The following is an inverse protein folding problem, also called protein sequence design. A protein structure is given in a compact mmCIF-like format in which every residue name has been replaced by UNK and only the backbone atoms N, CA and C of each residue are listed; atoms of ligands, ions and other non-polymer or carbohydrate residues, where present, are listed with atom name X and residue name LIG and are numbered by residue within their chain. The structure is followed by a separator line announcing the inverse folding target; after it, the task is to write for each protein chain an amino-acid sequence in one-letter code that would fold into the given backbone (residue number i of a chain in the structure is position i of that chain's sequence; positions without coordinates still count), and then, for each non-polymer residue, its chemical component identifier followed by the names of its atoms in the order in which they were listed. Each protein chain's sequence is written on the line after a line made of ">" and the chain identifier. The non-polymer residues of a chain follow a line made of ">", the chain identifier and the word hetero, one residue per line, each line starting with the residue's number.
data_IF_968882956054
#
_entry.id   IF_968882956054
#
_cell.length_a   1.000
_cell.length_b   1.000
_cell.length_c   1.000
_cell.angle_alpha   90.00
_cell.angle_beta   90.00
_cell.angle_gamma   90.00
#
_symmetry.space_group_name_H-M   'P 1'
#
loop_
_entity.id
_entity.type
_entity.pdbx_description
1 polymer ?
#
# COMPACT_ATOMS: atom_id res chain seq x y z
N UNK A 1 32.49 -24.47 8.30
CA UNK A 1 31.14 -24.60 8.11
C UNK A 1 30.71 -23.11 8.49
N UNK A 2 30.88 -21.98 9.08
CA UNK A 2 30.50 -20.68 9.49
C UNK A 2 30.63 -20.02 8.09
N UNK A 3 31.68 -20.08 7.42
CA UNK A 3 31.47 -19.43 5.95
C UNK A 3 30.59 -20.14 4.61
N UNK A 4 30.40 -21.09 5.16
CA UNK A 4 29.29 -21.89 4.42
C UNK A 4 27.87 -21.29 4.18
N UNK A 5 27.36 -21.02 5.91
CA UNK A 5 26.14 -20.54 6.35
C UNK A 5 26.22 -19.01 5.83
N UNK A 6 27.24 -18.24 5.44
CA UNK A 6 27.05 -16.86 5.17
C UNK A 6 27.16 -16.92 4.08
N UNK A 7 27.59 -18.10 3.47
CA UNK A 7 27.11 -17.78 1.81
C UNK A 7 25.98 -18.31 1.47
N UNK A 8 25.46 -19.23 1.81
CA UNK A 8 24.06 -19.52 1.86
C UNK A 8 22.70 -18.57 2.49
N UNK A 9 22.99 -17.65 2.76
CA UNK A 9 22.45 -16.18 3.35
C UNK A 9 22.61 -15.40 2.29
N UNK A 10 23.53 -15.17 1.87
CA UNK A 10 24.24 -14.49 1.13
C UNK A 10 23.08 -14.52 -0.64
N UNK A 11 22.98 -15.92 -0.66
CA UNK A 11 22.63 -16.52 -2.04
C UNK A 11 21.05 -16.20 -1.64
N UNK A 12 20.52 -16.75 -0.55
CA UNK A 12 19.14 -16.17 -0.50
C UNK A 12 18.35 -14.91 -0.71
N UNK A 13 19.17 -13.96 0.32
CA UNK A 13 19.03 -12.55 -0.34
C UNK A 13 19.14 -12.30 -1.32
N UNK A 14 20.14 -12.46 -2.38
CA UNK A 14 20.21 -12.31 -3.46
C UNK A 14 18.97 -12.63 -4.27
N UNK A 15 18.66 -14.03 -4.37
CA UNK A 15 17.43 -14.55 -4.93
C UNK A 15 16.02 -13.92 -4.58
N UNK A 16 16.06 -13.56 -3.01
CA UNK A 16 14.94 -12.51 -2.94
C UNK A 16 15.04 -11.09 -3.44
N UNK A 17 15.86 -10.33 -3.55
CA UNK A 17 16.11 -8.68 -4.72
C UNK A 17 15.68 -9.33 -5.98
N UNK A 18 16.22 -10.58 -7.08
CA UNK A 18 15.95 -10.82 -8.37
C UNK A 18 14.36 -10.75 -7.92
N UNK A 19 13.82 -12.06 -7.07
CA UNK A 19 12.41 -12.03 -7.17
C UNK A 19 11.77 -10.92 -6.75
N UNK A 20 12.25 -9.89 -5.93
CA UNK A 20 11.73 -8.38 -5.79
C UNK A 20 11.96 -7.28 -7.14
N UNK A 21 13.04 -7.62 -7.59
CA UNK A 21 13.18 -6.48 -9.04
C UNK A 21 11.90 -7.45 -10.21
N UNK A 22 12.46 -8.40 -10.80
CA UNK A 22 11.64 -9.34 -11.58
C UNK A 22 9.42 -8.82 -11.21
N UNK A 23 9.00 -8.68 -9.82
CA UNK A 23 7.91 -8.20 -9.81
C UNK A 23 7.67 -6.59 -9.79
N UNK A 24 8.93 -6.15 -9.70
CA UNK A 24 9.10 -4.73 -9.59
C UNK A 24 9.00 -3.86 -11.20
N UNK A 25 9.49 -5.05 -11.90
CA UNK A 25 9.76 -4.12 -13.52
C UNK A 25 8.21 -3.63 -14.05
N UNK A 26 7.13 -4.53 -14.19
CA UNK A 26 5.90 -4.30 -14.33
C UNK A 26 5.06 -3.37 -13.92
N UNK A 27 5.38 -2.88 -12.69
CA UNK A 27 5.06 -1.52 -11.61
C UNK A 27 6.24 0.03 -12.69
N UNK A 28 7.23 -0.22 -12.94
CA UNK A 28 7.46 0.97 -13.07
C UNK A 28 6.87 1.79 -14.08
N UNK A 29 6.43 1.42 -14.93
CA UNK A 29 4.74 2.01 -16.19
C UNK A 29 4.03 1.94 -15.45
N UNK A 30 3.41 1.69 -14.35
CA UNK A 30 2.63 2.11 -13.15
C UNK A 30 2.57 3.15 -12.32
N UNK A 31 2.23 4.36 -13.73
CA UNK A 31 2.17 5.72 -12.41
C UNK A 31 0.68 5.92 -11.43
N UNK A 32 0.38 6.62 -10.94
CA UNK A 32 -0.84 7.41 -10.38
C UNK A 32 -1.35 8.38 -11.04
N UNK A 33 -2.11 8.46 -11.34
CA UNK A 33 -2.96 9.40 -12.26
C UNK A 33 -3.40 10.46 -11.43
N UNK A 34 -3.76 11.41 -11.78
CA UNK A 34 -4.41 13.00 -11.33
C UNK A 34 -5.91 12.23 -10.92
N UNK A 35 -6.56 11.59 -11.45
CA UNK A 35 -8.06 10.40 -10.87
C UNK A 35 -7.82 10.55 -9.89
N UNK A 36 -8.76 10.22 -8.47
CA UNK A 36 -8.87 9.45 -7.87
C UNK A 36 -9.90 8.40 -8.31
N UNK A 37 -10.26 8.24 -8.95
CA UNK A 37 -11.56 7.32 -9.67
C UNK A 37 -10.51 6.30 -9.93
N UNK A 38 -9.45 6.52 -11.15
CA UNK A 38 -8.83 5.50 -11.82
C UNK A 38 -7.75 5.05 -11.03
N UNK A 39 -7.29 5.93 -9.42
CA UNK A 39 -6.27 5.00 -8.41
C UNK A 39 -7.14 4.58 -7.96
N UNK A 40 -8.41 4.46 -7.15
CA UNK A 40 -9.36 3.47 -6.98
C UNK A 40 -9.46 2.41 -7.57
N UNK A 41 -9.39 2.53 -8.84
CA UNK A 41 -9.37 0.97 -9.76
C UNK A 41 -8.43 0.38 -10.05
N UNK A 42 -7.22 1.32 -10.13
CA UNK A 42 -5.71 0.43 -10.08
C UNK A 42 -5.32 -0.26 -8.71
N UNK A 43 -5.20 0.94 -7.45
CA UNK A 43 -5.31 -0.18 -6.17
C UNK A 43 -5.74 -1.40 -5.88
N UNK A 44 -7.44 -1.52 -6.86
CA UNK A 44 -8.38 -3.02 -6.52
C UNK A 44 -7.83 -3.92 -7.21
N UNK A 45 -7.19 -3.54 -8.36
CA UNK A 45 -6.43 -4.76 -9.54
C UNK A 45 -5.29 -5.33 -8.57
N UNK A 46 -4.74 -3.88 -8.37
CA UNK A 46 -2.89 -4.05 -7.87
C UNK A 46 -2.96 -5.50 -6.83
N UNK A 47 -4.08 -5.13 -5.61
CA UNK A 47 -4.06 -5.84 -4.75
C UNK A 47 -5.01 -6.80 -4.47
N UNK A 48 -5.66 -7.27 -5.70
CA UNK A 48 -6.53 -8.51 -6.01
C UNK A 48 -6.40 -9.80 -5.36
N UNK A 49 -7.48 -10.08 -4.57
CA UNK A 49 -7.03 -11.52 -4.08
C UNK A 49 -6.07 -11.04 -2.46
N UNK A 50 -6.04 -10.35 -1.90
CA UNK A 50 -5.12 -9.49 -0.56
C UNK A 50 -6.60 -9.27 0.29
N UNK A 51 -6.77 -10.04 0.80
CA UNK A 51 -8.13 -9.72 1.92
C UNK A 51 -7.55 -9.17 2.80
N UNK A 52 -6.87 -8.92 3.38
CA UNK A 52 -6.20 -8.44 4.21
C UNK A 52 -6.08 -6.81 3.92
N UNK A 53 -6.52 -6.20 2.55
CA UNK A 53 -5.73 -5.09 2.30
C UNK A 53 -7.43 -4.54 2.50
N UNK A 54 -7.39 -3.18 3.12
CA UNK A 54 -8.58 -2.32 3.36
C UNK A 54 -8.72 -0.92 2.19
N UNK A 55 -9.63 -0.96 2.33
CA UNK A 55 -9.78 0.64 1.28
C UNK A 55 -10.77 1.52 1.71
N UNK A 56 -11.00 2.86 2.17
CA UNK A 56 -11.83 3.72 2.88
C UNK A 56 -11.50 4.82 1.93
N UNK A 57 -12.86 5.22 1.35
CA UNK A 57 -13.08 7.04 0.61
C UNK A 57 -13.77 7.34 1.73
N UNK A 58 -12.86 9.14 1.78
CA UNK A 58 -13.48 9.61 2.56
C UNK A 58 -13.52 11.39 2.16
N UNK A 59 -14.49 12.00 2.65
CA UNK A 59 -15.08 13.05 1.79
C UNK A 59 -14.70 13.87 2.87
N UNK A 60 -14.10 15.38 3.10
CA UNK A 60 -13.91 16.25 3.77
C UNK A 60 -15.24 16.87 4.22
N UNK A 61 -15.45 17.74 5.47
CA UNK A 61 -16.29 18.26 6.19
C UNK A 61 -15.83 19.95 5.65
N UNK A 62 -16.63 20.84 5.65
CA UNK A 62 -16.45 22.39 5.50
C UNK A 62 -16.43 23.24 4.26
N UNK A 63 -17.13 22.39 3.05
CA UNK A 63 -17.33 23.19 1.72
C UNK A 63 -16.24 23.23 0.63
N UNK A 64 -15.07 22.46 0.77
CA UNK A 64 -14.25 21.86 -0.64
C UNK A 64 -14.45 20.50 -0.65
N UNK A 65 -15.31 20.10 -1.68
CA UNK A 65 -15.34 18.64 -2.13
C UNK A 65 -14.70 17.71 -2.33
N UNK A 66 -13.54 18.12 -1.48
CA UNK A 66 -12.36 17.11 -1.28
C UNK A 66 -12.62 15.35 -1.35
N UNK A 67 -12.67 14.60 -2.22
CA UNK A 67 -12.54 13.36 -1.66
C UNK A 67 -10.50 12.66 -1.86
N UNK A 68 -10.85 11.58 -0.50
CA UNK A 68 -9.47 11.22 -0.24
C UNK A 68 -9.90 9.52 -0.50
N UNK A 69 -8.69 8.87 -0.70
CA UNK A 69 -8.95 7.23 -0.61
C UNK A 69 -7.33 6.77 0.12
N UNK A 70 -7.97 6.13 1.13
CA UNK A 70 -7.04 5.59 1.65
C UNK A 70 -6.56 3.98 1.59
N UNK A 71 -5.84 3.30 1.74
CA UNK A 71 -5.60 2.05 1.40
C UNK A 71 -4.25 1.69 2.43
N UNK A 72 -4.84 0.97 3.42
CA UNK A 72 -4.02 0.06 3.93
C UNK A 72 -4.20 -1.52 4.65
N UNK A 73 -3.39 -2.14 5.33
CA UNK A 73 -3.42 -3.66 5.59
C UNK A 73 -3.99 -3.85 6.52
N UNK A 74 -5.07 -4.57 7.03
CA UNK A 74 -5.66 -4.78 8.17
C UNK A 74 -4.60 -5.78 9.21
N UNK A 75 -4.63 -5.33 10.28
CA UNK A 75 -3.53 -6.05 11.45
C UNK A 75 -2.19 -5.40 11.47
N UNK A 76 -2.06 -4.86 10.29
CA UNK A 76 -0.65 -4.20 10.61
C UNK A 76 -0.14 -3.01 10.54
N UNK A 77 -1.74 -2.29 10.80
CA UNK A 77 -1.61 -0.90 11.46
C UNK A 77 -2.58 -0.33 13.11
N UNK A 78 -2.46 0.44 13.53
CA UNK A 78 -3.50 0.60 14.46
C UNK A 78 -4.41 1.15 13.83
N UNK A 79 -5.50 0.43 13.58
CA UNK A 79 -7.09 1.27 13.44
C UNK A 79 -7.49 2.59 13.66
N UNK A 80 -7.01 2.70 15.44
CA UNK A 80 -7.46 3.73 16.90
C UNK A 80 -6.46 5.01 15.74
N UNK A 81 -5.43 4.83 16.10
CA UNK A 81 -4.30 5.65 15.16
C UNK A 81 -4.94 6.00 13.76
N UNK A 82 -4.99 5.01 13.01
CA UNK A 82 -5.99 5.62 11.00
C UNK A 82 -7.56 6.56 11.39
N UNK A 83 -8.24 6.26 12.45
CA UNK A 83 -9.23 6.76 12.81
C UNK A 83 -8.87 8.27 13.43
N UNK A 84 -8.34 8.31 14.48
CA UNK A 84 -7.78 9.41 15.18
C UNK A 84 -7.31 10.38 14.56
N UNK A 85 -5.87 9.99 13.90
CA UNK A 85 -5.28 10.86 13.72
C UNK A 85 -5.10 11.04 11.72
N UNK A 86 -5.76 10.59 11.26
CA UNK A 86 -5.82 10.42 9.79
C UNK A 86 -7.35 10.74 9.31
N UNK A 87 -8.50 10.04 9.72
CA UNK A 87 -9.86 10.24 9.36
C UNK A 87 -10.64 11.35 9.98
N UNK A 88 -10.68 11.68 10.91
CA UNK A 88 -10.89 12.70 12.22
C UNK A 88 -10.73 13.41 11.82
N UNK A 89 -9.43 14.20 11.81
CA UNK A 89 -8.80 15.35 10.90
C UNK A 89 -9.51 15.99 9.84
N UNK A 90 -9.49 14.64 8.82
CA UNK A 90 -10.03 15.33 7.05
C UNK A 90 -11.55 14.98 7.36
N UNK A 91 -12.66 14.57 8.11
CA UNK A 91 -13.68 14.34 8.57
C UNK A 91 -14.87 15.92 9.50
N UNK A 92 -14.05 16.65 10.33
CA UNK A 92 -14.12 16.98 11.29
C UNK A 92 -15.16 16.37 12.44
N UNK A 93 -14.83 15.16 12.62
CA UNK A 93 -15.09 14.85 13.87
C UNK A 93 -14.63 15.15 15.07
#
# INVERSE_FOLDING_TARGET
>A
MLKFFKKLCEQKEKACEEAVSELNLPLEEKKVSSSISENMVFCRQLFSGMDIIRYRTITAKGGQNLRFFLVFCDGMVNTKTINDNIICPLTAC
#
